data_IF_486647312483
#
_entry.id   IF_486647312483
#
_cell.length_a   1.000
_cell.length_b   1.000
_cell.length_c   1.000
_cell.angle_alpha   90.00
_cell.angle_beta   90.00
_cell.angle_gamma   90.00
#
_symmetry.space_group_name_H-M   'P 1'
#
loop_
_entity.id
_entity.type
_entity.pdbx_description
1 polymer ?
#
# COMPACT_ATOMS: atom_id res chain seq x y z
N UNK A 1 4.48 -27.10 1.57
CA UNK A 1 3.83 -25.34 1.45
C UNK A 1 4.26 -24.45 0.16
N UNK A 2 3.18 -24.51 -0.66
CA UNK A 2 3.35 -23.69 -1.98
C UNK A 2 2.63 -22.74 -2.01
N UNK A 3 0.88 -23.15 -1.23
CA UNK A 3 -0.16 -22.12 -1.38
C UNK A 3 -0.51 -21.09 -0.94
N UNK A 4 0.28 -20.03 -0.12
CA UNK A 4 -0.12 -18.98 0.69
C UNK A 4 0.66 -17.57 -0.07
N UNK A 5 1.88 -18.43 -1.08
CA UNK A 5 2.60 -16.96 -1.63
C UNK A 5 1.57 -16.78 -2.71
N UNK A 6 1.60 -17.80 -2.86
CA UNK A 6 0.70 -17.62 -4.46
C UNK A 6 -0.58 -16.69 -4.28
N UNK A 7 -1.41 -16.64 -3.44
CA UNK A 7 -2.58 -15.64 -2.94
C UNK A 7 -2.16 -14.12 -2.98
N UNK A 8 -1.04 -13.79 -2.54
CA UNK A 8 -0.47 -12.67 -2.62
C UNK A 8 -0.72 -11.46 -4.05
N UNK A 9 -0.48 -12.45 -4.81
CA UNK A 9 -0.16 -11.81 -6.15
C UNK A 9 -1.73 -11.44 -7.39
N UNK A 10 -3.09 -12.11 -6.98
CA UNK A 10 -4.39 -12.39 -7.56
C UNK A 10 -5.25 -11.23 -7.20
N UNK A 11 -4.72 -10.39 -5.67
CA UNK A 11 -5.96 -9.17 -5.99
C UNK A 11 -6.08 -8.20 -6.66
N UNK A 12 -4.89 -7.12 -7.29
CA UNK A 12 -4.88 -6.45 -7.80
C UNK A 12 -5.57 -6.13 -9.19
N UNK A 13 -5.48 -7.02 -9.76
CA UNK A 13 -5.77 -6.65 -11.52
C UNK A 13 -6.97 -7.35 -11.91
N UNK A 14 -8.00 -7.54 -11.38
CA UNK A 14 -9.15 -8.38 -11.44
C UNK A 14 -10.61 -7.81 -11.18
N UNK A 15 -10.75 -6.66 -10.71
CA UNK A 15 -11.63 -5.50 -10.38
C UNK A 15 -12.08 -3.82 -10.72
N UNK A 16 -11.02 -3.26 -11.35
CA UNK A 16 -11.21 -2.04 -12.15
C UNK A 16 -11.98 -2.30 -13.45
N UNK A 17 -12.41 -3.35 -13.88
CA UNK A 17 -12.86 -3.55 -15.33
C UNK A 17 -14.64 -3.86 -14.73
N UNK A 18 -15.42 -3.83 -13.70
CA UNK A 18 -17.29 -4.97 -13.07
C UNK A 18 -17.58 -2.93 -11.98
N UNK A 19 -17.58 -1.98 -12.81
CA UNK A 19 -18.18 -1.34 -12.58
C UNK A 19 -19.39 -1.41 -12.75
N UNK A 20 -20.02 -2.19 -13.50
CA UNK A 20 -21.38 -3.00 -14.18
C UNK A 20 -22.80 -3.21 -12.73
N UNK A 21 -24.01 -2.52 -12.70
CA UNK A 21 -24.46 -2.93 -11.73
C UNK A 21 -24.99 -4.46 -11.62
N UNK A 22 -24.63 -4.90 -10.72
CA UNK A 22 -25.28 -6.35 -10.80
C UNK A 22 -25.99 -5.98 -9.10
N UNK A 23 -27.85 -6.03 -9.03
CA UNK A 23 -28.59 -5.96 -8.22
C UNK A 23 -28.66 -7.01 -6.71
N UNK A 24 -27.61 -7.83 -6.94
CA UNK A 24 -27.36 -8.68 -6.01
C UNK A 24 -26.42 -8.33 -4.51
N UNK A 25 -26.79 -9.06 -3.74
CA UNK A 25 -26.29 -8.92 -2.08
C UNK A 25 -24.50 -9.19 -2.29
N UNK A 26 -23.99 -10.13 -3.59
CA UNK A 26 -22.75 -9.94 -4.20
C UNK A 26 -21.92 -8.68 -3.45
N UNK A 27 -21.93 -7.37 -4.04
CA UNK A 27 -21.36 -6.43 -3.79
C UNK A 27 -20.84 -5.94 -2.31
N UNK A 28 -21.92 -6.43 -1.04
CA UNK A 28 -21.79 -6.37 0.04
C UNK A 28 -21.38 -7.61 0.53
N UNK A 29 -21.32 -8.66 -0.04
CA UNK A 29 -20.39 -10.02 0.53
C UNK A 29 -18.93 -9.56 0.06
N UNK A 30 -18.37 -8.73 -1.23
CA UNK A 30 -17.46 -8.14 -1.82
C UNK A 30 -16.40 -7.30 -0.75
N UNK A 31 -17.23 -6.58 -0.85
CA UNK A 31 -16.66 -5.23 0.69
C UNK A 31 -16.85 -5.85 1.84
N UNK A 32 -17.47 -6.97 2.45
CA UNK A 32 -17.04 -7.66 3.58
C UNK A 32 -15.48 -8.77 3.27
N UNK A 33 -15.51 -9.20 2.74
CA UNK A 33 -14.39 -9.97 2.06
C UNK A 33 -12.90 -9.34 2.05
N UNK A 34 -13.04 -7.78 1.52
CA UNK A 34 -12.25 -6.83 1.44
C UNK A 34 -11.77 -6.50 2.33
N UNK A 35 -12.85 -6.34 3.21
CA UNK A 35 -12.39 -5.68 4.45
C UNK A 35 -11.73 -6.53 5.81
N UNK A 36 -12.11 -7.79 5.83
CA UNK A 36 -11.75 -8.88 6.27
C UNK A 36 -9.88 -8.82 5.83
N UNK A 37 -10.37 -9.25 4.44
CA UNK A 37 -8.72 -9.30 4.20
C UNK A 37 -7.17 -8.09 4.42
N UNK A 38 -8.29 -7.03 4.44
CA UNK A 38 -7.41 -5.40 4.64
C UNK A 38 -7.14 -5.43 6.28
N UNK A 39 -7.96 -5.96 7.25
CA UNK A 39 -7.61 -6.29 8.11
C UNK A 39 -6.64 -7.26 8.88
N UNK A 40 -6.77 -8.59 8.10
CA UNK A 40 -5.43 -9.30 8.28
C UNK A 40 -4.45 -8.96 7.85
N UNK A 41 -3.99 -8.06 6.80
CA UNK A 41 -3.28 -7.67 6.27
C UNK A 41 -2.54 -6.42 7.30
N UNK A 42 -3.22 -5.74 7.95
CA UNK A 42 -2.93 -4.66 8.77
C UNK A 42 -2.60 -5.54 9.94
N UNK A 43 -2.91 -6.51 10.45
CA UNK A 43 -2.21 -7.28 11.56
C UNK A 43 -0.96 -7.85 11.17
N UNK A 44 -0.44 -8.43 10.02
CA UNK A 44 0.81 -8.90 9.84
C UNK A 44 1.61 -7.64 9.81
N UNK A 45 1.08 -6.60 9.67
CA UNK A 45 1.74 -5.12 9.53
C UNK A 45 2.18 -4.62 10.81
N UNK A 46 1.61 -4.94 11.87
CA UNK A 46 1.59 -5.01 13.43
C UNK A 46 2.81 -5.91 13.74
N UNK A 47 2.81 -6.97 13.40
CA UNK A 47 3.41 -7.87 14.08
C UNK A 47 5.18 -7.66 13.34
N UNK A 48 5.08 -7.12 11.93
CA UNK A 48 6.44 -6.30 11.17
C UNK A 48 6.83 -5.22 12.37
N UNK A 49 5.77 -4.55 12.48
CA UNK A 49 6.14 -3.20 13.48
C UNK A 49 6.63 -3.97 14.90
N UNK A 50 6.03 -4.88 15.55
CA UNK A 50 6.79 -5.43 16.49
C UNK A 50 8.23 -6.04 16.83
N UNK A 51 8.26 -6.49 15.52
CA UNK A 51 9.59 -6.70 14.98
C UNK A 51 10.37 -6.19 14.35
N UNK A 52 10.47 -5.03 14.44
CA UNK A 52 11.01 -3.26 14.26
C UNK A 52 11.49 -3.47 12.75
N UNK A 53 10.66 -4.24 11.63
CA UNK A 53 10.57 -4.06 10.33
C UNK A 53 10.76 -2.27 10.24
N UNK A 54 11.50 -1.99 9.39
CA UNK A 54 11.36 0.10 9.09
C UNK A 54 9.99 0.23 8.31
N UNK A 55 9.58 1.07 8.69
CA UNK A 55 7.87 1.15 8.02
C UNK A 55 7.82 3.19 8.11
N UNK A 56 7.07 4.05 7.29
CA UNK A 56 7.24 4.81 7.38
C UNK A 56 6.62 5.49 8.58
N UNK A 57 6.99 6.61 8.78
CA UNK A 57 6.34 7.30 10.16
C UNK A 57 5.51 7.19 10.63
N UNK A 58 4.19 7.40 9.24
CA UNK A 58 2.97 7.84 9.83
C UNK A 58 2.50 6.22 10.51
N UNK A 59 2.83 5.46 9.79
CA UNK A 59 2.60 4.02 10.26
C UNK A 59 3.30 3.79 11.40
N UNK A 60 4.39 3.89 12.03
CA UNK A 60 5.10 2.82 13.19
C UNK A 60 4.32 4.55 14.16
N UNK A 61 3.63 5.42 13.94
CA UNK A 61 3.14 6.37 14.80
C UNK A 61 1.77 5.59 15.28
N UNK A 62 0.98 5.51 14.11
CA UNK A 62 -0.51 4.93 14.31
C UNK A 62 -0.28 3.59 15.16
N UNK A 63 0.82 2.97 14.75
CA UNK A 63 1.00 1.35 15.66
C UNK A 63 1.46 1.51 16.95
N UNK A 64 2.27 2.91 17.47
CA UNK A 64 2.56 3.00 18.57
C UNK A 64 1.48 3.44 19.20
N UNK A 65 0.62 4.01 18.94
CA UNK A 65 -0.35 4.58 19.33
C UNK A 65 -1.44 3.45 20.35
N UNK A 66 -1.60 2.33 18.76
CA UNK A 66 -2.37 0.78 19.37
C UNK A 66 -1.59 0.40 20.40
N UNK A 67 -0.14 0.18 20.08
CA UNK A 67 0.69 -0.62 21.17
C UNK A 67 0.27 0.12 22.22
N UNK A 68 0.91 1.15 22.73
CA UNK A 68 0.55 2.27 23.84
C UNK A 68 -1.04 1.80 24.63
N UNK A 69 -1.85 2.00 23.97
CA UNK A 69 -3.24 1.77 24.62
C UNK A 69 -3.38 0.23 24.94
N UNK A 70 -3.04 -0.62 24.03
CA UNK A 70 -3.00 -1.95 24.11
C UNK A 70 -1.82 -2.79 25.59
N UNK A 71 -1.01 -1.70 25.97
CA UNK A 71 0.27 -1.88 26.93
C UNK A 71 0.63 -3.34 26.51
N UNK A 72 0.45 -2.99 25.02
CA UNK A 72 1.16 -4.31 24.02
C UNK A 72 3.10 -4.02 24.66
N UNK A 73 3.84 -4.72 25.19
CA UNK A 73 5.31 -4.53 25.44
C UNK A 73 5.93 -6.06 24.96
N UNK A 74 6.94 -6.00 24.92
CA UNK A 74 8.24 -7.69 24.88
C UNK A 74 8.18 -8.09 26.18
N UNK A 75 6.72 -9.19 25.95
CA UNK A 75 7.31 -10.28 27.21
C UNK A 75 5.45 -10.46 27.53
N UNK A 76 4.41 -9.29 27.29
CA UNK A 76 3.33 -9.46 27.58
C UNK A 76 2.87 -10.45 26.62
N UNK A 77 1.79 -10.79 27.35
CA UNK A 77 0.27 -11.27 26.13
C UNK A 77 -0.42 -10.75 25.60
N UNK A 78 -1.17 -10.48 24.42
CA UNK A 78 -1.98 -9.47 24.10
C UNK A 78 -3.46 -10.26 23.86
N UNK A 79 -4.29 -9.44 24.60
CA UNK A 79 -5.69 -10.57 24.18
C UNK A 79 -5.87 -9.86 22.51
N UNK A 80 -6.08 -11.06 21.84
CA UNK A 80 -5.72 -10.69 20.18
C UNK A 80 -7.29 -10.30 19.63
N UNK A 81 -8.86 -10.72 20.56
CA UNK A 81 -9.44 -10.20 20.30
C UNK A 81 -9.49 -8.36 19.49
N UNK A 82 -8.94 -7.79 21.30
CA UNK A 82 -8.50 -6.49 21.79
C UNK A 82 -7.91 -5.86 20.53
N UNK A 83 -6.46 -6.63 20.08
CA UNK A 83 -5.61 -5.71 19.00
C UNK A 83 -6.59 -5.93 17.97
N UNK A 84 -7.12 -7.03 16.81
CA UNK A 84 -8.21 -7.47 16.28
C UNK A 84 -8.99 -5.85 16.16
N UNK A 85 -10.25 -5.45 17.83
CA UNK A 85 -11.34 -4.75 17.54
C UNK A 85 -10.44 -3.09 16.98
N UNK A 86 -9.40 -2.89 17.79
CA UNK A 86 -8.35 -1.68 17.93
C UNK A 86 -7.74 -1.32 16.33
N UNK A 87 -7.35 -2.45 15.91
CA UNK A 87 -6.76 -2.54 14.03
C UNK A 87 -7.96 -2.19 13.49
N UNK A 88 -9.34 -2.96 13.43
CA UNK A 88 -10.52 -2.72 12.49
C UNK A 88 -10.71 -1.52 11.93
N UNK A 89 -10.39 -0.12 12.99
CA UNK A 89 -11.13 0.92 12.26
C UNK A 89 -10.04 1.52 11.25
N UNK A 90 -8.79 1.74 11.83
CA UNK A 90 -7.44 2.18 11.17
C UNK A 90 -7.46 1.16 10.29
N UNK A 91 -7.46 0.02 9.62
CA UNK A 91 -7.73 -0.80 8.72
C UNK A 91 -9.04 -0.92 7.34
N UNK A 92 -9.87 0.13 8.14
CA UNK A 92 -10.77 0.33 6.79
C UNK A 92 -10.01 1.67 5.80
N UNK A 93 -9.31 2.18 5.96
CA UNK A 93 -9.02 3.25 4.97
C UNK A 93 -7.35 2.87 4.84
N UNK A 94 -7.28 1.73 4.57
CA UNK A 94 -5.80 0.62 4.48
C UNK A 94 -6.27 0.58 3.01
N UNK A 95 -5.56 0.77 1.77
CA UNK A 95 -5.84 0.39 0.44
C UNK A 95 -4.14 -0.12 0.00
N UNK A 96 -4.29 -1.91 -0.04
CA UNK A 96 -3.07 -2.30 -0.54
C UNK A 96 -2.80 -2.01 -1.90
N UNK A 97 -1.21 -1.86 -2.07
CA UNK A 97 -0.79 -1.31 -3.71
C UNK A 97 0.40 -2.66 -3.87
N UNK A 98 0.45 -2.74 -5.25
CA UNK A 98 1.42 -3.47 -5.32
C UNK A 98 2.92 -2.40 -5.65
N UNK A 99 2.58 -1.29 -5.99
CA UNK A 99 4.67 -0.40 -5.88
C UNK A 99 4.24 0.41 -4.75
N UNK A 100 2.95 0.54 -4.05
CA UNK A 100 2.74 1.29 -1.92
C UNK A 100 1.37 1.12 -1.59
N UNK A 101 1.47 0.96 -0.32
CA UNK A 101 0.03 0.81 0.10
C UNK A 101 -0.39 2.32 0.00
N UNK A 102 -1.85 2.25 0.62
CA UNK A 102 -2.49 3.56 1.12
C UNK A 102 -2.67 3.99 2.11
N UNK A 103 -2.46 4.69 3.35
CA UNK A 103 -3.13 4.66 4.60
C UNK A 103 -4.09 5.92 4.30
N UNK A 104 -5.42 5.84 3.92
CA UNK A 104 -5.77 7.24 2.97
C UNK A 104 -6.56 7.83 4.20
N UNK A 105 -6.18 8.98 3.94
CA UNK A 105 -6.76 10.33 4.34
C UNK A 105 -7.31 11.33 3.40
N UNK A 106 -8.57 11.34 2.64
CA UNK A 106 -8.78 12.22 1.58
C UNK A 106 -8.11 13.69 2.06
N UNK A 107 -8.09 14.56 3.01
CA UNK A 107 -7.71 15.69 2.81
C UNK A 107 -6.36 16.02 2.80
N UNK A 108 -5.69 14.68 2.55
CA UNK A 108 -4.03 14.76 2.25
C UNK A 108 -3.57 13.98 1.23
N UNK A 109 -4.87 13.58 0.45
CA UNK A 109 -4.13 12.20 -0.63
C UNK A 109 -3.87 13.27 -2.02
N UNK A 110 -2.63 12.85 -2.21
CA UNK A 110 -2.23 13.43 -3.50
C UNK A 110 -2.91 12.79 -4.84
N UNK A 111 -3.46 11.78 -4.83
CA UNK A 111 -4.35 10.80 -5.68
C UNK A 111 -6.00 11.46 -6.13
N UNK A 112 -6.26 12.21 -5.11
CA UNK A 112 -7.13 13.08 -5.46
C UNK A 112 -7.12 14.66 -5.71
N UNK A 113 -5.95 15.32 -5.83
CA UNK A 113 -5.70 16.41 -6.50
C UNK A 113 -6.45 16.83 -7.70
N UNK A 114 -7.21 16.17 -8.29
CA UNK A 114 -7.44 16.18 -9.85
C UNK A 114 -8.96 16.10 -10.03
N UNK A 115 -9.28 16.23 -8.56
CA UNK A 115 -10.90 15.65 -8.45
C UNK A 115 -11.08 16.87 -7.68
N UNK A 116 -12.85 17.48 -8.62
CA UNK A 116 -13.94 18.02 -7.23
C UNK A 116 -13.28 17.51 -5.94
N UNK A 117 -14.17 18.88 -4.75
CA UNK A 117 -14.29 18.28 -3.67
C UNK A 117 -14.64 16.84 -3.10
N UNK A 118 -13.92 16.25 -2.03
CA UNK A 118 -14.28 14.76 -2.09
C UNK A 118 -15.35 14.64 -1.19
N UNK A 119 -16.07 13.74 -1.94
CA UNK A 119 -17.55 13.24 -1.19
C UNK A 119 -16.94 12.28 0.46
N UNK A 120 -17.08 12.22 1.35
CA UNK A 120 -17.08 11.57 2.32
C UNK A 120 -17.31 9.77 2.23
N UNK A 121 -17.41 9.38 1.00
CA UNK A 121 -17.70 8.28 0.63
C UNK A 121 -16.47 7.99 -0.81
N UNK A 122 -15.40 8.72 -0.69
CA UNK A 122 -14.23 9.02 -1.43
C UNK A 122 -13.25 7.88 -1.68
N UNK A 123 -12.79 7.55 -2.42
CA UNK A 123 -11.96 6.36 -2.25
C UNK A 123 -10.06 6.77 -2.71
N UNK A 124 -9.45 6.03 -2.28
CA UNK A 124 -7.92 6.64 -3.00
C UNK A 124 -7.79 6.40 -4.67
N UNK A 125 -7.78 6.88 -5.28
CA UNK A 125 -7.43 6.65 -6.79
C UNK A 125 -5.71 5.90 -7.30
N UNK A 126 -5.25 4.93 -6.81
CA UNK A 126 -4.27 4.29 -6.53
C UNK A 126 -3.07 4.63 -8.00
N UNK A 127 -3.81 4.57 -8.92
CA UNK A 127 -2.89 4.84 -10.00
C UNK A 127 -2.74 6.53 -10.71
N UNK A 128 -3.03 7.26 -9.51
CA UNK A 128 -2.79 8.77 -9.52
C UNK A 128 -1.76 8.91 -8.78
N UNK A 129 -1.65 8.33 -7.96
CA UNK A 129 -0.70 8.25 -6.68
C UNK A 129 0.48 8.78 -6.86
N UNK A 130 1.90 9.41 -6.34
CA UNK A 130 2.67 9.68 -6.21
C UNK A 130 3.55 9.19 -4.73
N UNK A 131 4.04 8.03 -5.02
CA UNK A 131 4.18 7.30 -3.67
C UNK A 131 5.58 8.39 -3.25
N UNK A 132 6.45 8.98 -3.67
CA UNK A 132 7.48 9.15 -3.36
C UNK A 132 7.16 10.50 -2.46
N UNK A 133 6.12 11.11 -2.47
CA UNK A 133 5.64 12.46 -2.26
C UNK A 133 4.29 12.34 -1.28
N UNK A 134 3.41 11.58 -1.71
CA UNK A 134 2.02 11.50 -0.76
C UNK A 134 2.12 11.44 0.48
N UNK A 135 2.05 11.87 1.47
CA UNK A 135 2.12 11.63 2.93
C UNK A 135 1.09 10.51 3.41
N UNK A 136 0.24 9.91 2.56
CA UNK A 136 -0.65 8.76 2.50
C UNK A 136 0.21 7.66 2.19
N UNK A 137 0.88 7.74 1.28
CA UNK A 137 1.64 6.46 0.68
C UNK A 137 2.71 5.44 1.15
N UNK A 138 2.62 4.59 1.74
CA UNK A 138 3.61 3.34 2.56
C UNK A 138 4.61 2.33 1.32
N UNK A 139 5.72 3.27 1.13
CA UNK A 139 6.44 1.94 0.45
C UNK A 139 7.18 1.21 1.88
N UNK A 140 6.98 -0.21 1.90
CA UNK A 140 7.08 -1.25 2.59
C UNK A 140 8.09 -2.20 1.73
N UNK A 141 8.96 -2.78 2.35
CA UNK A 141 9.79 -4.00 2.02
C UNK A 141 9.39 -4.55 0.88
N UNK A 142 8.30 -5.33 0.79
CA UNK A 142 7.61 -6.11 0.40
C UNK A 142 7.03 -5.82 -1.25
N UNK A 143 7.22 -4.39 -1.45
CA UNK A 143 6.83 -3.22 -2.67
C UNK A 143 8.00 -3.63 -3.80
N UNK A 144 9.18 -3.69 -3.07
CA UNK A 144 10.67 -3.86 -3.44
C UNK A 144 10.70 -4.89 -4.90
N UNK A 145 9.93 -6.13 -5.02
CA UNK A 145 10.29 -6.43 -6.27
C UNK A 145 9.36 -6.14 -7.61
N UNK A 146 8.35 -5.58 -7.14
CA UNK A 146 8.12 -4.33 -8.04
C UNK A 146 8.49 -3.51 -8.87
N UNK A 147 9.11 -2.31 -7.71
CA UNK A 147 9.43 -1.56 -7.84
C UNK A 147 11.12 -1.98 -8.77
N UNK A 148 11.46 -2.51 -8.21
CA UNK A 148 12.88 -3.70 -8.99
C UNK A 148 12.20 -4.12 -10.71
N UNK A 149 11.25 -4.37 -11.00
CA UNK A 149 10.71 -4.89 -12.00
C UNK A 149 10.33 -3.36 -13.04
N UNK A 150 10.08 -2.64 -12.29
CA UNK A 150 9.52 -1.10 -13.32
C UNK A 150 11.15 -0.39 -13.62
N UNK A 151 12.00 -0.32 -12.27
CA UNK A 151 12.99 -0.18 -12.95
C UNK A 151 13.86 -1.24 -14.16
N UNK A 152 13.69 -2.41 -14.33
CA UNK A 152 14.93 -3.33 -15.63
C UNK A 152 13.93 -3.00 -16.38
N UNK A 153 12.44 -2.79 -16.59
CA UNK A 153 11.37 -2.91 -17.67
C UNK A 153 11.93 -1.57 -18.33
N UNK A 154 12.04 -0.15 -17.56
CA UNK A 154 12.62 0.97 -17.73
C UNK A 154 13.67 0.97 -18.65
N UNK A 155 15.06 0.17 -17.65
CA UNK A 155 16.46 0.50 -18.23
C UNK A 155 16.43 -0.41 -19.66
N UNK A 156 15.29 -1.54 -20.08
CA UNK A 156 15.54 -2.49 -21.26
C UNK A 156 14.85 -0.95 -22.15
N UNK A 157 14.01 -0.91 -21.66
CA UNK A 157 13.17 0.51 -22.84
C UNK A 157 14.56 1.18 -23.55
N UNK A 158 15.04 1.97 -22.53
CA UNK A 158 16.51 2.98 -23.18
C UNK A 158 17.47 1.51 -23.92
N UNK A 159 17.60 1.08 -24.51
CA UNK A 159 17.94 -0.35 -25.52
C UNK A 159 17.12 -0.21 -26.29
N UNK A 160 16.22 0.00 -26.44
CA UNK A 160 15.55 0.06 -28.23
C UNK A 160 16.01 0.94 -28.96
N UNK A 161 16.60 1.11 -29.99
CA UNK A 161 16.86 1.86 -31.06
C UNK A 161 15.50 2.66 -31.60
N UNK A 162 15.25 4.21 -31.04
CA UNK A 162 14.89 5.15 -31.76
C UNK A 162 13.70 6.02 -30.82
N UNK A 163 14.38 5.84 -29.43
CA UNK A 163 14.14 6.59 -28.66
C UNK A 163 14.25 8.47 -28.81
N UNK A 164 13.36 9.57 -28.46
CA UNK A 164 13.27 10.64 -28.45
C UNK A 164 14.90 11.36 -27.43
N UNK A 165 15.09 12.37 -27.68
CA UNK A 165 15.61 13.02 -26.24
C UNK A 165 14.50 13.20 -25.15
N UNK A 166 13.65 13.56 -25.20
CA UNK A 166 12.96 13.55 -24.15
C UNK A 166 12.25 12.28 -23.64
N UNK A 167 12.43 10.94 -24.32
CA UNK A 167 11.68 9.98 -24.16
C UNK A 167 12.64 9.80 -23.14
N UNK A 168 14.17 9.56 -23.95
CA UNK A 168 15.23 9.02 -22.50
C UNK A 168 15.47 9.65 -21.76
N UNK A 169 15.00 11.49 -21.23
CA UNK A 169 15.29 12.64 -20.27
C UNK A 169 13.96 11.43 -18.98
N UNK A 170 12.62 11.70 -19.84
CA UNK A 170 11.72 10.79 -19.06
C UNK A 170 11.95 9.36 -18.51
N UNK A 171 12.67 8.50 -19.17
CA UNK A 171 13.28 6.97 -18.82
C UNK A 171 13.95 7.56 -17.36
N UNK A 172 15.14 8.06 -17.53
CA UNK A 172 16.62 8.56 -16.35
C UNK A 172 15.47 9.39 -15.50
N UNK A 173 14.87 9.92 -15.33
CA UNK A 173 13.91 10.45 -14.18
C UNK A 173 13.02 9.64 -13.36
N UNK A 174 12.19 8.58 -14.37
CA UNK A 174 11.35 7.81 -13.57
C UNK A 174 12.62 6.77 -12.53
N UNK A 175 13.25 6.18 -13.71
CA UNK A 175 14.34 4.72 -13.14
C UNK A 175 15.28 5.68 -12.01
N UNK A 176 15.49 7.47 -11.98
CA UNK A 176 16.06 8.01 -10.36
C UNK A 176 14.50 8.07 -9.31
N UNK A 177 13.67 8.50 -9.66
CA UNK A 177 12.22 8.07 -9.03
C UNK A 177 11.86 7.06 -8.37
N UNK A 178 11.83 6.03 -9.49
CA UNK A 178 11.74 4.56 -8.52
C UNK A 178 12.90 3.77 -7.59
N UNK A 179 13.94 4.60 -7.94
CA UNK A 179 15.50 3.95 -7.15
C UNK A 179 15.20 4.74 -5.41
N UNK A 180 15.05 5.91 -5.26
CA UNK A 180 14.62 6.60 -4.45
C UNK A 180 13.57 5.95 -3.45
N UNK A 181 12.36 5.57 -4.25
CA UNK A 181 11.30 4.78 -3.56
C UNK A 181 11.82 3.75 -2.85
N UNK A 182 12.74 2.31 -3.69
CA UNK A 182 13.30 1.31 -3.50
C UNK A 182 13.62 1.42 -1.81
N UNK A 183 15.49 2.71 -2.48
CA UNK A 183 16.15 2.61 -1.52
C UNK A 183 15.15 3.39 0.19
N UNK A 184 14.18 3.68 -0.39
CA UNK A 184 13.36 3.96 1.67
C UNK A 184 12.99 2.76 2.07
N UNK A 185 12.74 2.09 1.53
CA UNK A 185 12.96 0.02 2.23
C UNK A 185 14.13 -0.38 2.68
N UNK A 186 15.08 0.39 2.73
CA UNK A 186 16.21 -0.68 3.45
C UNK A 186 16.83 -0.16 4.65
N UNK A 187 16.64 -1.23 5.31
CA UNK A 187 17.04 -1.17 7.12
C UNK A 187 18.23 0.02 6.95
N UNK A 188 18.24 0.87 7.98
CA UNK A 188 19.16 1.49 8.35
C UNK A 188 20.23 0.83 8.82
N UNK A 189 21.25 1.25 8.55
CA UNK A 189 22.44 0.79 8.56
C UNK A 189 23.49 1.37 10.15
#
# INVERSE_FOLDING_TARGET
MAGKIQYKHMKVAMFEGYAGSSASGFRKEVENEQQMARLEHFLDQYEDFKAGVRMPSRLTSEFARVRDELGDFPGHTVDAARLRAMLANPARTYYPGVLNDCYFEASTALCLSRRPAADPDTEPVMNHCQPAKCPNSCVLPQHRPAIDKVIDDARQLLTIRRLSGLQKTALHQQIEQMQRMRDQTEPAS
#
